data_IF_400052766499
#
_entry.id   IF_400052766499
#
_cell.length_a   1.000
_cell.length_b   1.000
_cell.length_c   1.000
_cell.angle_alpha   90.00
_cell.angle_beta   90.00
_cell.angle_gamma   90.00
#
_symmetry.space_group_name_H-M   'P 1'
#
loop_
_entity.id
_entity.type
_entity.pdbx_description
1 polymer ?
#
# COMPACT_ATOMS: atom_id res chain seq x y z
N UNK A 1 25.93 2.04 14.82
CA UNK A 1 25.20 2.52 14.14
C UNK A 1 23.92 1.66 13.91
N UNK A 2 24.07 0.69 13.83
CA UNK A 2 22.19 0.11 13.39
C UNK A 2 21.35 0.69 15.06
N UNK A 3 22.25 0.54 16.19
CA UNK A 3 20.98 1.21 16.67
C UNK A 3 20.46 1.86 16.42
N UNK A 4 20.38 2.83 15.42
CA UNK A 4 19.71 4.25 15.44
C UNK A 4 17.74 3.62 14.60
N UNK A 5 17.95 2.45 14.06
CA UNK A 5 17.52 1.35 13.39
C UNK A 5 16.16 1.18 13.94
N UNK A 6 15.17 1.54 13.41
CA UNK A 6 13.50 1.61 13.79
C UNK A 6 12.91 0.87 13.01
N UNK A 7 11.80 -0.22 12.64
CA UNK A 7 11.36 0.07 11.67
C UNK A 7 10.05 0.86 12.43
N UNK A 8 9.97 1.67 11.11
CA UNK A 8 8.55 2.79 11.21
C UNK A 8 7.54 2.33 9.94
N UNK A 9 6.43 2.31 10.00
CA UNK A 9 6.05 2.11 8.70
C UNK A 9 4.33 2.64 9.31
N UNK A 10 4.36 3.35 10.07
CA UNK A 10 3.05 4.02 10.60
C UNK A 10 2.22 5.03 10.09
N UNK A 11 2.38 5.68 8.49
CA UNK A 11 1.81 6.77 8.39
C UNK A 11 0.85 6.26 6.99
N UNK A 12 0.20 5.14 7.30
CA UNK A 12 -1.06 5.27 6.37
C UNK A 12 -2.02 6.17 6.47
N UNK A 13 -2.61 6.80 5.85
CA UNK A 13 -3.55 8.10 6.37
C UNK A 13 -4.83 7.41 5.05
N UNK A 14 -5.75 7.67 6.14
CA UNK A 14 -7.17 6.87 5.41
C UNK A 14 -7.61 8.07 4.22
N UNK A 15 -6.92 9.41 4.80
CA UNK A 15 -7.79 10.17 3.92
C UNK A 15 -7.25 10.23 2.55
N UNK A 16 -5.98 9.64 2.00
CA UNK A 16 -5.76 9.46 0.97
C UNK A 16 -5.98 8.36 0.16
N UNK A 17 -6.81 7.68 0.61
CA UNK A 17 -7.17 6.30 -0.17
C UNK A 17 -8.25 6.24 -0.91
N UNK A 18 -8.02 6.67 -1.91
CA UNK A 18 -9.50 6.32 -2.92
C UNK A 18 -9.59 7.82 -3.37
N UNK A 19 -8.90 8.74 -2.77
CA UNK A 19 -9.56 10.08 -2.90
C UNK A 19 -8.94 10.73 -4.08
N UNK A 20 -7.68 10.97 -4.14
CA UNK A 20 -6.69 11.73 -5.11
C UNK A 20 -7.12 10.94 -6.59
N UNK A 21 -7.37 10.14 -7.13
CA UNK A 21 -7.61 9.57 -8.03
C UNK A 21 -8.22 9.67 -9.17
N UNK A 22 -9.04 10.70 -8.70
CA UNK A 22 -10.14 11.11 -9.98
C UNK A 22 -9.66 12.05 -11.19
N UNK A 23 -8.23 11.98 -11.53
CA UNK A 23 -7.77 12.38 -12.35
C UNK A 23 -7.80 11.18 -13.92
N UNK A 24 -7.80 9.97 -13.01
CA UNK A 24 -7.11 9.09 -14.16
C UNK A 24 -8.47 8.45 -14.38
N UNK A 25 -9.46 9.05 -14.71
CA UNK A 25 -10.82 8.35 -14.72
C UNK A 25 -10.72 7.76 -16.04
N UNK A 26 -9.97 7.31 -16.95
CA UNK A 26 -9.77 6.86 -17.84
C UNK A 26 -10.49 5.63 -18.17
N UNK A 27 -9.44 5.01 -17.05
CA UNK A 27 -8.93 3.23 -16.74
C UNK A 27 -9.84 3.36 -15.32
N UNK A 28 -10.49 3.76 -14.58
CA UNK A 28 -10.85 4.15 -13.10
C UNK A 28 -12.55 4.61 -12.89
N UNK A 29 -13.30 3.99 -13.96
CA UNK A 29 -14.62 4.58 -14.28
C UNK A 29 -15.32 5.30 -12.92
N UNK A 30 -16.18 6.31 -12.61
CA UNK A 30 -17.03 5.87 -11.52
C UNK A 30 -18.36 4.74 -11.77
N UNK A 31 -18.31 4.94 -10.14
CA UNK A 31 -19.60 3.56 -10.26
C UNK A 31 -20.20 3.55 -9.00
N UNK A 32 -21.46 3.78 -8.73
CA UNK A 32 -22.09 3.94 -7.70
C UNK A 32 -22.76 3.05 -6.58
N UNK A 33 -21.88 1.89 -7.39
CA UNK A 33 -22.30 0.73 -6.60
C UNK A 33 -21.10 -0.02 -6.40
N UNK A 34 -19.87 0.64 -6.34
CA UNK A 34 -18.81 0.07 -6.15
C UNK A 34 -18.10 -0.62 -4.91
N UNK A 35 -17.89 -1.42 -4.76
CA UNK A 35 -17.32 -2.64 -3.63
C UNK A 35 -15.68 -2.04 -3.37
N UNK A 36 -15.11 -2.33 -2.62
CA UNK A 36 -13.55 -1.98 -1.95
C UNK A 36 -12.94 -3.55 -2.30
N UNK A 37 -11.88 -3.56 -2.63
CA UNK A 37 -11.07 -4.82 -3.05
C UNK A 37 -10.88 -5.45 -1.14
N UNK A 38 -10.59 -6.68 -1.14
CA UNK A 38 -10.71 -7.40 -0.02
C UNK A 38 -10.07 -8.58 0.15
N UNK A 39 -9.53 -8.79 1.50
CA UNK A 39 -9.05 -10.68 1.16
C UNK A 39 -9.88 -11.56 2.10
N UNK A 40 -9.76 -12.54 1.89
CA UNK A 40 -10.30 -13.36 3.04
C UNK A 40 -9.07 -14.39 3.88
N UNK A 41 -9.27 -14.18 5.11
CA UNK A 41 -8.93 -15.37 6.23
C UNK A 41 -9.73 -16.19 6.94
N UNK A 42 -9.11 -16.88 6.71
CA UNK A 42 -9.78 -18.40 7.27
C UNK A 42 -9.43 -17.81 8.62
N UNK A 43 -10.14 -18.20 9.85
CA UNK A 43 -10.03 -18.56 11.32
C UNK A 43 -9.22 -20.10 11.68
N UNK A 44 -7.95 -20.28 11.58
CA UNK A 44 -8.13 -21.62 11.89
C UNK A 44 -8.45 -22.56 12.93
N UNK A 45 -8.85 -21.47 14.09
CA UNK A 45 -9.66 -22.05 15.40
C UNK A 45 -11.59 -22.16 15.43
N UNK A 46 -12.22 -21.10 14.71
CA UNK A 46 -13.36 -21.56 14.53
C UNK A 46 -13.81 -22.38 13.04
N UNK A 47 -12.86 -21.95 12.02
CA UNK A 47 -12.80 -22.17 10.36
C UNK A 47 -13.89 -21.50 9.61
N UNK A 48 -14.59 -20.59 10.09
CA UNK A 48 -14.67 -19.41 9.20
C UNK A 48 -14.09 -18.62 8.81
N UNK A 49 -14.44 -18.18 7.44
CA UNK A 49 -14.20 -16.94 6.75
C UNK A 49 -14.22 -15.79 7.30
N UNK A 50 -13.35 -14.83 7.23
CA UNK A 50 -13.23 -13.38 7.69
C UNK A 50 -12.79 -12.56 6.36
N UNK A 51 -13.64 -11.51 6.00
CA UNK A 51 -13.86 -10.40 4.77
C UNK A 51 -12.68 -9.64 5.69
N UNK A 52 -11.41 -8.82 4.68
CA UNK A 52 -10.75 -7.91 5.65
C UNK A 52 -10.49 -6.87 4.60
N UNK A 53 -11.32 -5.79 5.27
CA UNK A 53 -10.84 -4.70 3.84
C UNK A 53 -9.48 -4.68 3.56
N UNK A 54 -9.44 -3.86 2.28
CA UNK A 54 -8.14 -3.83 1.66
C UNK A 54 -7.38 -3.14 2.28
N UNK A 55 -7.61 -2.15 3.39
CA UNK A 55 -6.94 -0.84 3.87
C UNK A 55 -6.86 -0.98 5.12
N UNK A 56 -7.42 -2.36 5.67
CA UNK A 56 -7.26 -2.74 7.23
C UNK A 56 -6.10 -4.01 6.49
N UNK A 57 -6.07 -4.66 5.63
CA UNK A 57 -4.69 -5.71 5.01
C UNK A 57 -3.65 -4.99 4.84
N UNK A 58 -3.55 -4.06 4.05
CA UNK A 58 -2.18 -3.10 3.92
C UNK A 58 -1.97 -2.61 4.54
N UNK A 59 -2.55 -2.07 5.77
CA UNK A 59 -1.86 -1.20 7.08
C UNK A 59 -1.10 -2.52 7.43
N UNK A 60 -1.52 -3.48 7.99
CA UNK A 60 -0.78 -4.40 8.38
C UNK A 60 0.63 -5.32 7.63
N UNK A 61 0.29 -5.46 6.40
CA UNK A 61 1.27 -5.36 5.58
C UNK A 61 2.65 -4.75 5.61
N UNK A 62 2.45 -2.99 5.46
CA UNK A 62 3.47 -2.12 5.24
C UNK A 62 4.08 -2.44 6.61
N UNK A 63 3.55 -2.89 7.48
CA UNK A 63 4.20 -2.58 9.14
C UNK A 63 4.81 -4.00 8.75
N UNK A 64 4.50 -5.21 8.49
CA UNK A 64 5.17 -6.45 8.87
C UNK A 64 6.17 -6.58 7.31
N UNK A 65 6.36 -6.18 6.50
CA UNK A 65 7.40 -5.87 5.44
C UNK A 65 7.90 -5.23 5.30
N UNK A 66 7.95 -4.13 6.29
CA UNK A 66 8.90 -2.83 6.61
C UNK A 66 10.19 -2.91 6.53
N UNK A 67 11.18 -2.61 6.09
CA UNK A 67 12.52 -2.76 6.23
C UNK A 67 13.20 -1.79 5.75
N UNK A 68 13.79 -1.22 6.84
CA UNK A 68 14.61 0.45 6.69
C UNK A 68 15.59 -0.33 5.58
N UNK A 69 16.35 0.39 4.76
CA UNK A 69 17.44 0.03 4.26
C UNK A 69 18.92 0.15 4.20
N UNK A 70 20.04 -0.69 4.68
CA UNK A 70 20.75 -0.56 5.09
C UNK A 70 21.35 1.03 4.92
N UNK A 71 21.64 1.12 3.51
CA UNK A 71 21.58 2.40 3.05
C UNK A 71 21.48 3.55 3.87
N UNK A 72 20.25 3.55 3.42
CA UNK A 72 19.29 4.65 3.57
C UNK A 72 19.87 4.89 5.47
N UNK A 73 19.88 3.67 6.36
CA UNK A 73 19.98 4.15 7.74
C UNK A 73 21.17 4.70 8.04
N UNK A 74 22.18 3.94 7.47
CA UNK A 74 24.10 4.92 7.04
C UNK A 74 24.14 6.33 6.97
N UNK A 75 23.47 6.69 5.73
CA UNK A 75 23.08 8.24 5.30
C UNK A 75 22.52 8.91 5.73
N UNK A 76 21.85 8.55 6.99
CA UNK A 76 20.39 8.85 7.70
C UNK A 76 19.05 9.62 7.05
N UNK A 77 19.00 8.98 5.87
CA UNK A 77 18.23 9.34 4.76
C UNK A 77 16.77 8.74 4.98
N UNK A 78 15.85 10.07 5.75
CA UNK A 78 14.91 9.53 5.89
C UNK A 78 13.64 10.51 5.01
N UNK A 79 12.21 10.02 5.36
CA UNK A 79 11.42 10.56 4.49
C UNK A 79 10.20 10.31 4.21
N UNK A 80 9.35 10.54 3.15
CA UNK A 80 7.83 10.20 2.92
C UNK A 80 7.93 9.85 1.96
N UNK A 81 7.59 8.53 1.42
CA UNK A 81 7.67 8.57 0.03
C UNK A 81 5.71 8.13 0.03
N UNK A 82 5.39 8.49 -1.15
CA UNK A 82 4.04 8.56 -1.26
C UNK A 82 3.80 7.57 -2.93
N UNK A 83 3.11 6.40 -2.68
CA UNK A 83 3.18 5.15 -3.39
C UNK A 83 1.74 5.37 -4.10
N UNK A 84 1.64 5.33 -5.78
CA UNK A 84 0.59 5.67 -5.84
C UNK A 84 0.38 4.24 -6.82
N UNK A 85 -0.52 3.28 -7.04
CA UNK A 85 -0.56 2.45 -7.54
C UNK A 85 -2.34 1.73 -7.79
N UNK A 86 -2.74 1.00 -8.62
CA UNK A 86 -3.75 0.34 -8.70
C UNK A 86 -4.05 -1.41 -7.99
N UNK A 87 -5.20 -1.86 -7.89
CA UNK A 87 -5.57 -3.31 -7.88
C UNK A 87 -5.87 -3.17 -8.83
N UNK A 88 -5.51 -4.22 -9.85
CA UNK A 88 -6.61 -4.57 -11.46
C UNK A 88 -7.62 -5.66 -10.79
N UNK A 89 -7.81 -5.78 -12.24
CA UNK A 89 -8.87 -6.60 -12.34
C UNK A 89 -8.94 -7.86 -11.96
N UNK A 90 -8.04 -8.54 -11.84
CA UNK A 90 -7.16 -10.02 -11.10
C UNK A 90 -7.17 -9.66 -10.19
N UNK A 91 -7.13 -8.52 -8.83
CA UNK A 91 -6.24 -7.88 -7.56
C UNK A 91 -4.98 -8.23 -7.49
N UNK A 92 -4.38 -7.58 -8.55
CA UNK A 92 -2.83 -7.52 -8.27
C UNK A 92 -2.45 -6.46 -8.29
N UNK A 93 -1.20 -6.24 -7.40
CA UNK A 93 -1.20 -4.38 -7.25
C UNK A 93 -0.42 -4.03 -8.81
N UNK A 94 -0.53 -2.68 -9.35
CA UNK A 94 -0.10 -2.39 -10.10
C UNK A 94 0.59 -1.16 -9.76
N UNK A 95 2.39 -0.79 -9.76
CA UNK A 95 2.63 0.91 -9.24
C UNK A 95 2.52 1.39 -10.78
N UNK A 96 2.57 2.86 -10.23
CA UNK A 96 2.69 3.78 -11.23
C UNK A 96 3.29 4.66 -10.89
N UNK A 97 3.82 5.01 -9.26
CA UNK A 97 4.33 6.03 -9.10
C UNK A 97 4.92 6.00 -7.79
N UNK A 98 6.06 6.05 -7.78
CA UNK A 98 6.51 6.43 -5.89
C UNK A 98 7.06 7.88 -5.92
N UNK A 99 7.08 8.77 -4.96
CA UNK A 99 7.77 10.17 -4.92
C UNK A 99 7.99 10.33 -3.85
N UNK A 100 9.49 10.41 -3.72
CA UNK A 100 9.80 10.61 -2.05
C UNK A 100 11.02 11.55 -2.14
N UNK A 101 11.66 11.68 -0.97
CA UNK A 101 12.21 13.15 -0.82
C UNK A 101 13.60 13.33 -1.67
N UNK A 102 13.93 14.07 -1.41
CA UNK A 102 14.85 14.41 -2.49
C UNK A 102 16.19 13.33 -2.37
N UNK A 103 17.08 12.77 -3.22
CA UNK A 103 18.04 12.03 -2.49
C UNK A 103 17.47 10.53 -1.97
N UNK A 104 16.35 10.51 -2.29
CA UNK A 104 15.40 9.63 -1.71
C UNK A 104 14.62 8.32 -2.32
N UNK A 105 16.13 8.14 -3.72
CA UNK A 105 15.66 6.60 -4.46
C UNK A 105 15.84 5.62 -3.96
N UNK A 106 16.20 5.10 -3.13
CA UNK A 106 16.07 3.90 -2.16
C UNK A 106 15.47 3.78 -1.47
N UNK A 107 14.44 4.68 -0.76
CA UNK A 107 13.20 4.63 -0.41
C UNK A 107 12.16 4.44 -1.06
N UNK A 108 11.99 5.38 -2.16
CA UNK A 108 11.25 4.66 -2.80
C UNK A 108 11.12 3.28 -3.50
N UNK A 109 12.70 2.85 -3.57
CA UNK A 109 12.39 1.26 -4.24
C UNK A 109 12.21 0.75 -3.43
N UNK A 110 12.04 0.73 -1.94
CA UNK A 110 12.11 0.30 -0.86
C UNK A 110 9.80 0.21 -0.70
N UNK A 111 9.91 0.88 -0.79
CA UNK A 111 8.45 0.86 -0.85
C UNK A 111 7.47 0.03 -2.10
N UNK A 112 8.13 0.71 -3.01
CA UNK A 112 7.86 -0.12 -4.23
C UNK A 112 7.71 -1.72 -4.09
N UNK A 113 8.71 -1.87 -3.33
CA UNK A 113 9.29 -3.52 -2.73
C UNK A 113 7.96 -3.79 -2.08
N UNK A 114 7.85 -2.85 -0.93
CA UNK A 114 6.58 -3.24 -0.11
C UNK A 114 5.06 -3.58 -0.73
N UNK A 115 4.88 -2.90 -1.93
CA UNK A 115 3.91 -2.45 -2.17
C UNK A 115 3.57 -3.97 -3.23
N UNK A 116 5.11 -4.10 -3.93
CA UNK A 116 4.44 -5.30 -4.79
C UNK A 116 4.72 -6.72 -4.42
N UNK A 117 5.19 -6.96 -3.19
CA UNK A 117 4.72 -8.19 -2.31
C UNK A 117 3.47 -8.32 -1.99
N UNK A 118 2.64 -7.70 -2.35
CA UNK A 118 1.03 -7.93 -1.73
C UNK A 118 0.13 -8.93 -2.30
N UNK A 119 -0.05 -9.98 -1.58
CA UNK A 119 -0.75 -10.88 -1.74
C UNK A 119 -2.21 -10.67 -3.35
N UNK A 120 -2.72 -11.31 -3.72
CA UNK A 120 -3.77 -11.03 -4.69
C UNK A 120 -4.71 -10.88 -4.16
N UNK A 121 -5.62 -9.85 -4.23
CA UNK A 121 -6.70 -9.42 -3.55
C UNK A 121 -7.98 -9.70 -3.80
N UNK A 122 -8.95 -10.09 -3.72
CA UNK A 122 -10.55 -10.15 -4.85
C UNK A 122 -10.55 -8.83 -4.91
N UNK A 123 -10.77 -8.49 -5.80
CA UNK A 123 -10.73 -7.21 -6.93
C UNK A 123 -12.14 -6.29 -6.44
N UNK A 124 -11.68 -4.77 -6.76
CA UNK A 124 -13.06 -4.33 -6.51
C UNK A 124 -13.74 -4.31 -7.81
N UNK A 125 -15.14 -3.96 -7.45
CA UNK A 125 -16.03 -4.20 -8.56
C UNK A 125 -17.38 -2.89 -8.65
N UNK A 126 -17.99 -3.31 -9.70
CA UNK A 126 -18.84 -1.91 -9.92
C UNK A 126 -20.22 -2.84 -10.81
N UNK A 127 -21.10 -2.82 -9.62
CA UNK A 127 -22.01 -3.65 -10.37
C UNK A 127 -21.86 -5.22 -10.41
N UNK A 128 -20.97 -5.49 -9.33
CA UNK A 128 -20.66 -7.00 -9.76
C UNK A 128 -19.64 -7.47 -10.72
N UNK A 129 -18.99 -6.19 -11.50
CA UNK A 129 -18.05 -6.79 -12.20
C UNK A 129 -16.72 -5.82 -11.81
N UNK A 130 -15.42 -6.58 -11.74
CA UNK A 130 -14.16 -6.39 -11.23
C UNK A 130 -13.83 -5.16 -12.17
N UNK A 131 -13.55 -4.58 -11.86
CA UNK A 131 -12.32 -2.84 -12.17
C UNK A 131 -11.29 -2.95 -11.41
N UNK A 132 -10.65 -2.02 -12.05
CA UNK A 132 -9.07 -1.13 -11.52
C UNK A 132 -9.40 -0.24 -10.41
N UNK A 133 -8.51 -0.19 -9.15
CA UNK A 133 -9.26 0.83 -8.34
C UNK A 133 -7.70 1.56 -8.01
N UNK A 134 -7.38 2.90 -7.56
CA UNK A 134 -6.62 3.22 -7.44
C UNK A 134 -6.20 3.42 -6.04
N UNK A 135 -4.75 3.85 -5.83
CA UNK A 135 -4.67 4.08 -4.41
C UNK A 135 -3.13 5.00 -4.52
N UNK A 136 -3.51 5.65 -3.09
CA UNK A 136 -2.12 6.35 -2.82
C UNK A 136 -2.03 6.13 -1.24
N UNK A 137 -0.72 5.79 -1.33
CA UNK A 137 -0.78 5.55 0.36
C UNK A 137 0.87 6.36 0.43
N UNK A 138 0.85 7.11 1.78
CA UNK A 138 2.29 7.51 2.11
C UNK A 138 2.97 6.35 3.00
N UNK A 139 4.12 5.84 2.97
CA UNK A 139 4.83 5.50 3.41
C UNK A 139 6.17 6.12 4.15
N UNK A 140 6.53 6.47 5.76
CA UNK A 140 6.89 6.84 6.09
C UNK A 140 8.46 5.95 6.67
N UNK A 141 9.92 7.35 6.24
CA UNK A 141 10.62 6.31 6.90
C UNK A 141 11.30 7.48 7.57
N UNK A 142 11.44 6.77 8.79
CA UNK A 142 12.00 7.53 9.98
C UNK A 142 12.81 6.28 11.16
N UNK A 143 13.74 7.37 11.39
CA UNK A 143 14.50 6.78 12.44
C UNK A 143 14.23 7.18 14.09
N UNK A 144 14.80 6.12 14.55
CA UNK A 144 14.57 6.73 15.73
C UNK A 144 15.81 6.52 16.99
N UNK A 145 16.14 7.08 18.00
CA UNK A 145 17.18 6.54 18.32
C UNK A 145 16.86 6.52 20.04
#
# INVERSE_FOLDING_TARGET
IAKKQKKQADSIEKSTLGDNIKKDVADFPKCDNQESPYYIRKNLTTGFEEKIAFTDYIRKHIYNKFSYPEFAMDHELQGRVLVQFYIDKEGNPQIKEANGPKNGLILEEEAIRIIKSLPTAIPATCDGKPINIMFAIPITFQMQE
#
